data_IF_421292435716
#
_entry.id   IF_421292435716
#
_cell.length_a   1.000
_cell.length_b   1.000
_cell.length_c   1.000
_cell.angle_alpha   90.00
_cell.angle_beta   90.00
_cell.angle_gamma   90.00
#
_symmetry.space_group_name_H-M   'P 1'
#
loop_
_entity.id
_entity.type
_entity.pdbx_description
1 polymer ?
#
# COMPACT_ATOMS: atom_id res chain seq x y z
N UNK A 1 56.89 -23.51 9.83
CA UNK A 1 56.01 -22.63 10.77
C UNK A 1 54.61 -23.05 10.18
N UNK A 2 53.68 -23.70 11.11
CA UNK A 2 52.04 -23.82 10.32
C UNK A 2 51.33 -22.46 10.74
N UNK A 3 51.16 -21.64 9.77
CA UNK A 3 50.35 -20.52 10.18
C UNK A 3 48.85 -21.30 10.55
N UNK A 4 48.53 -21.10 11.81
CA UNK A 4 47.15 -21.79 12.10
C UNK A 4 46.51 -20.24 11.96
N UNK A 5 45.83 -19.86 10.66
CA UNK A 5 45.08 -18.76 10.26
C UNK A 5 43.28 -18.73 11.28
N UNK A 6 43.44 -18.28 12.44
CA UNK A 6 42.40 -18.67 13.15
C UNK A 6 41.12 -17.62 12.28
N UNK A 7 39.77 -18.16 12.04
CA UNK A 7 38.91 -17.72 11.30
C UNK A 7 38.79 -16.55 12.35
N UNK A 8 38.55 -15.24 12.10
CA UNK A 8 37.66 -14.31 13.43
C UNK A 8 36.38 -14.77 12.68
N UNK A 9 35.37 -15.06 14.02
CA UNK A 9 34.11 -15.18 13.66
C UNK A 9 33.75 -13.77 14.20
N UNK A 10 33.63 -13.13 12.75
CA UNK A 10 32.74 -11.80 13.24
C UNK A 10 31.57 -11.78 13.74
N UNK A 11 30.74 -11.81 14.99
CA UNK A 11 29.74 -12.27 15.70
C UNK A 11 29.06 -10.52 14.92
N UNK A 12 27.83 -11.24 14.60
CA UNK A 12 26.72 -10.22 13.79
C UNK A 12 25.44 -10.07 15.09
N UNK A 13 25.46 -8.56 15.32
CA UNK A 13 24.64 -8.36 16.32
C UNK A 13 22.93 -8.60 15.98
N UNK A 14 21.90 -9.20 16.46
CA UNK A 14 20.77 -9.60 16.15
C UNK A 14 20.52 -7.90 15.33
N UNK A 15 19.43 -7.97 14.21
CA UNK A 15 18.86 -6.69 13.48
C UNK A 15 17.62 -7.29 13.00
N UNK A 16 16.66 -6.51 14.07
CA UNK A 16 15.30 -6.83 13.60
C UNK A 16 15.30 -6.00 12.14
N UNK A 17 13.92 -6.48 11.64
CA UNK A 17 13.79 -6.01 10.23
C UNK A 17 13.46 -4.71 10.44
N UNK A 18 13.35 -3.39 9.47
CA UNK A 18 13.47 -1.75 9.78
C UNK A 18 12.45 -1.38 10.07
N UNK A 19 11.06 -1.79 10.11
CA UNK A 19 9.58 -1.73 10.55
C UNK A 19 9.48 -1.98 12.19
N UNK A 20 10.81 -2.49 13.03
CA UNK A 20 10.71 -2.55 14.09
C UNK A 20 11.96 -2.06 15.07
N UNK A 21 10.92 -0.30 14.96
CA UNK A 21 11.90 1.02 15.55
C UNK A 21 11.11 1.63 16.39
N UNK A 22 11.68 2.46 16.99
CA UNK A 22 11.01 3.39 17.78
C UNK A 22 9.58 4.03 17.32
N UNK A 23 8.71 3.83 17.57
CA UNK A 23 7.13 4.91 17.47
C UNK A 23 6.32 3.84 16.28
N UNK A 24 6.67 2.68 16.30
CA UNK A 24 5.86 1.92 15.28
C UNK A 24 4.27 1.39 16.03
N UNK A 25 3.53 0.90 15.12
CA UNK A 25 2.25 0.68 15.40
C UNK A 25 2.50 -0.85 15.06
N UNK A 26 2.39 -1.61 16.04
CA UNK A 26 1.91 -3.23 15.96
C UNK A 26 0.13 -3.71 15.67
N UNK A 27 0.19 -4.20 14.59
CA UNK A 27 -0.97 -5.04 14.82
C UNK A 27 -1.73 -5.64 16.12
N UNK A 28 -3.12 -5.18 16.68
CA UNK A 28 -3.35 -5.82 18.02
C UNK A 28 -4.06 -6.72 17.29
N UNK A 29 -4.50 -8.00 18.89
CA UNK A 29 -5.53 -8.80 18.69
C UNK A 29 -4.99 -9.81 17.98
N UNK A 30 -3.91 -10.34 17.59
CA UNK A 30 -2.91 -11.08 16.71
C UNK A 30 -2.35 -12.13 16.74
N UNK A 31 -1.18 -13.08 16.19
CA UNK A 31 -0.30 -13.29 15.94
C UNK A 31 0.81 -12.84 15.17
N UNK A 32 1.43 -11.74 15.88
CA UNK A 32 2.08 -10.88 14.73
C UNK A 32 3.77 -11.18 14.91
N UNK A 33 3.94 -11.27 13.42
CA UNK A 33 5.11 -12.03 13.05
C UNK A 33 6.33 -10.57 13.72
N UNK A 34 7.48 -11.04 14.34
CA UNK A 34 8.82 -10.15 14.62
C UNK A 34 9.64 -11.37 14.30
N UNK A 35 10.35 -10.47 12.97
CA UNK A 35 11.39 -11.30 12.59
C UNK A 35 13.00 -10.12 12.50
N UNK A 36 13.87 -10.84 11.42
CA UNK A 36 15.22 -10.13 11.47
C UNK A 36 16.27 -10.64 10.95
N UNK A 37 17.46 -10.49 11.11
CA UNK A 37 18.72 -11.01 11.37
C UNK A 37 19.26 -11.56 12.32
N UNK A 38 20.63 -12.69 12.39
CA UNK A 38 21.06 -12.69 13.60
C UNK A 38 22.39 -13.70 13.20
N UNK A 39 23.04 -13.95 14.05
CA UNK A 39 24.27 -15.26 13.42
C UNK A 39 23.59 -16.29 13.12
N UNK A 40 24.20 -17.29 12.49
CA UNK A 40 23.24 -18.31 12.29
C UNK A 40 23.42 -19.80 13.66
N UNK A 41 22.36 -20.31 13.69
CA UNK A 41 22.09 -20.86 14.96
C UNK A 41 21.65 -20.03 16.44
N UNK A 42 22.28 -18.73 16.04
CA UNK A 42 22.06 -17.73 17.26
C UNK A 42 20.33 -17.87 18.06
N UNK A 43 20.07 -18.30 19.23
CA UNK A 43 18.86 -18.07 19.80
C UNK A 43 18.70 -16.75 20.00
N UNK A 44 17.06 -16.01 19.23
CA UNK A 44 16.44 -15.14 19.45
C UNK A 44 15.11 -14.38 20.37
N UNK A 45 15.36 -13.78 21.49
CA UNK A 45 14.39 -14.02 22.36
C UNK A 45 13.74 -12.64 22.30
N UNK A 46 12.28 -12.63 21.96
CA UNK A 46 11.50 -11.46 21.78
C UNK A 46 10.70 -11.25 23.37
N UNK A 47 10.90 -10.38 23.88
CA UNK A 47 9.87 -9.87 25.20
C UNK A 47 9.23 -8.59 25.18
N UNK A 48 7.76 -8.73 25.18
CA UNK A 48 7.19 -7.36 25.29
C UNK A 48 6.69 -6.77 26.99
N UNK A 49 6.33 -5.48 27.00
CA UNK A 49 6.75 -4.72 28.02
C UNK A 49 4.84 -5.24 28.65
N UNK A 50 3.77 -5.77 27.70
CA UNK A 50 2.70 -6.29 28.00
C UNK A 50 2.52 -7.84 28.34
N UNK A 51 3.77 -8.21 28.85
CA UNK A 51 4.06 -9.62 29.37
C UNK A 51 4.04 -11.08 28.49
N UNK A 52 4.21 -10.64 27.02
CA UNK A 52 4.53 -11.46 25.93
C UNK A 52 5.69 -11.84 25.68
N UNK A 53 5.90 -13.17 25.57
CA UNK A 53 8.18 -13.31 25.14
C UNK A 53 7.32 -14.62 24.52
N UNK A 54 8.81 -14.88 23.24
CA UNK A 54 8.59 -15.76 22.59
C UNK A 54 10.16 -15.91 22.13
N UNK A 55 10.56 -16.77 21.97
CA UNK A 55 11.85 -17.13 21.62
C UNK A 55 12.28 -18.33 19.80
N UNK A 56 12.98 -18.22 19.79
CA UNK A 56 13.72 -19.03 18.11
C UNK A 56 14.80 -19.03 17.83
N UNK A 57 15.52 -20.08 17.06
CA UNK A 57 17.00 -19.64 16.13
C UNK A 57 16.98 -19.30 15.06
N UNK A 58 18.34 -18.03 14.52
CA UNK A 58 18.05 -17.74 13.47
C UNK A 58 18.85 -19.36 12.64
N UNK A 59 18.12 -19.34 11.51
CA UNK A 59 18.39 -20.32 10.34
C UNK A 59 19.89 -20.68 9.59
N UNK A 60 19.79 -21.27 9.00
CA UNK A 60 21.63 -21.24 8.31
C UNK A 60 21.97 -20.28 7.71
N UNK A 61 20.94 -19.24 7.19
CA UNK A 61 21.22 -18.31 6.20
C UNK A 61 21.07 -16.70 7.18
N UNK A 62 20.68 -17.21 8.94
CA UNK A 62 20.73 -16.00 9.76
C UNK A 62 19.42 -15.61 9.93
N UNK A 63 18.39 -15.73 8.57
CA UNK A 63 16.77 -15.34 9.36
C UNK A 63 16.45 -16.18 10.61
N UNK A 64 15.92 -14.90 11.29
CA UNK A 64 15.22 -15.84 12.51
C UNK A 64 13.66 -14.83 12.34
N UNK A 65 12.80 -15.83 12.72
CA UNK A 65 11.20 -15.11 13.06
C UNK A 65 10.37 -15.63 13.87
N UNK A 66 9.59 -14.93 14.74
CA UNK A 66 8.89 -16.22 15.69
C UNK A 66 7.10 -14.99 15.90
N UNK A 67 6.29 -15.59 16.35
CA UNK A 67 4.81 -15.06 16.33
C UNK A 67 5.01 -14.33 18.38
N UNK A 68 4.45 -13.08 18.39
CA UNK A 68 3.99 -12.34 19.42
C UNK A 68 2.68 -12.01 19.67
N UNK A 69 1.94 -12.97 20.63
CA UNK A 69 0.05 -12.28 20.85
C UNK A 69 0.27 -10.65 21.26
N UNK A 70 -0.03 -10.12 20.44
CA UNK A 70 -0.45 -8.53 20.60
C UNK A 70 -1.63 -8.34 21.37
N UNK A 71 -1.52 -7.07 22.21
CA UNK A 71 -2.68 -7.20 23.10
C UNK A 71 -4.13 -6.28 22.50
N UNK A 72 -4.76 -6.13 23.36
CA UNK A 72 -6.16 -4.86 22.54
C UNK A 72 -4.98 -3.51 22.39
N UNK A 73 -6.33 -2.43 21.89
CA UNK A 73 -5.67 -1.32 21.82
C UNK A 73 -4.73 -0.70 22.35
N UNK A 74 -3.54 0.46 22.45
CA UNK A 74 -3.21 0.82 23.47
C UNK A 74 -1.83 0.77 23.37
N UNK A 75 -1.06 1.24 24.62
CA UNK A 75 0.36 1.18 24.94
C UNK A 75 0.57 3.02 25.08
N UNK A 76 2.07 3.91 25.14
CA UNK A 76 3.05 3.16 24.74
C UNK A 76 3.82 1.39 25.49
N UNK A 77 4.00 0.80 24.57
CA UNK A 77 4.53 -0.35 25.14
C UNK A 77 5.95 -0.12 24.99
N UNK A 78 7.31 -1.07 25.12
CA UNK A 78 8.58 -1.89 24.52
C UNK A 78 8.81 -2.74 23.92
N UNK A 79 9.53 -3.14 23.10
CA UNK A 79 10.08 -4.76 22.78
C UNK A 79 11.30 -4.67 23.18
N UNK A 80 11.36 -5.79 23.66
CA UNK A 80 13.37 -6.18 24.04
C UNK A 80 13.69 -7.52 22.91
N UNK A 81 14.63 -7.54 21.83
CA UNK A 81 15.02 -8.11 20.76
C UNK A 81 16.39 -8.73 21.63
N UNK A 82 16.44 -9.86 22.14
CA UNK A 82 17.80 -10.18 22.86
C UNK A 82 18.78 -11.65 22.31
N UNK A 83 19.35 -11.12 21.71
CA UNK A 83 20.19 -12.46 21.01
C UNK A 83 21.70 -12.21 21.95
N UNK A 84 22.97 -12.24 21.14
CA UNK A 84 24.22 -11.54 21.19
C UNK A 84 24.49 -10.71 21.67
N UNK A 85 23.69 -9.64 21.72
CA UNK A 85 23.59 -8.14 21.70
C UNK A 85 21.60 -8.01 22.15
N UNK A 86 21.36 -7.12 22.59
CA UNK A 86 20.20 -6.25 22.86
C UNK A 86 19.53 -5.08 22.20
N UNK A 87 18.80 -5.39 21.76
CA UNK A 87 17.85 -4.21 20.74
C UNK A 87 16.58 -3.95 21.78
N UNK A 88 16.53 -2.56 22.04
CA UNK A 88 15.11 -2.21 22.82
C UNK A 88 14.61 -1.13 21.56
N UNK A 89 13.15 -1.39 21.75
CA UNK A 89 12.49 -0.70 20.55
C UNK A 89 11.21 -0.21 21.71
N UNK A 90 11.10 1.25 21.65
CA UNK A 90 10.37 1.34 22.36
C UNK A 90 9.06 2.84 21.71
N UNK A 91 8.16 3.24 22.56
CA UNK A 91 7.27 3.70 21.81
C UNK A 91 6.03 3.03 21.04
N UNK A 92 6.15 1.69 21.08
CA UNK A 92 5.41 0.61 20.35
C UNK A 92 3.88 1.01 20.75
N UNK A 93 2.67 1.14 20.07
CA UNK A 93 1.32 1.21 19.80
C UNK A 93 0.95 0.17 19.44
N UNK A 94 -0.14 -0.73 20.16
CA UNK A 94 -1.22 -1.43 19.56
C UNK A 94 -1.82 -1.39 19.32
N UNK A 95 -2.56 -1.48 18.32
CA UNK A 95 -3.25 -0.97 17.14
C UNK A 95 -3.81 -1.22 15.40
N UNK A 96 -4.18 -0.38 14.88
CA UNK A 96 -4.70 -0.86 13.29
C UNK A 96 -3.67 -0.94 12.02
N UNK A 97 -2.98 -1.52 11.41
CA UNK A 97 -2.14 -1.06 10.28
C UNK A 97 -2.78 -2.01 8.91
N UNK A 98 -2.10 -0.70 8.54
CA UNK A 98 -2.84 -0.24 6.94
C UNK A 98 -1.24 -0.27 6.11
N UNK A 99 -1.67 -1.13 4.83
CA UNK A 99 -0.94 -1.03 4.26
C UNK A 99 -1.50 -0.03 3.01
N UNK A 100 -0.75 0.64 3.06
CA UNK A 100 -0.85 1.85 1.29
C UNK A 100 -0.18 1.89 0.54
N UNK A 101 -0.94 1.43 -0.69
CA UNK A 101 0.17 1.23 -2.04
C UNK A 101 -0.49 1.51 -3.05
N UNK A 102 0.39 1.59 -4.49
CA UNK A 102 -0.33 2.28 -5.93
C UNK A 102 1.00 2.97 -6.20
N UNK A 103 0.56 4.15 -7.58
CA UNK A 103 1.16 5.03 -8.11
C UNK A 103 1.10 6.50 -7.65
N UNK A 104 1.34 7.22 -8.03
CA UNK A 104 1.49 8.54 -7.80
C UNK A 104 0.16 9.53 -7.21
N UNK A 105 -0.76 8.79 -6.99
CA UNK A 105 -2.21 9.56 -6.17
C UNK A 105 -2.46 8.46 -5.02
N UNK A 106 -1.67 7.76 -4.76
CA UNK A 106 -1.32 7.04 -3.28
C UNK A 106 0.06 7.79 -2.86
N UNK A 107 1.18 8.09 -3.67
CA UNK A 107 2.04 8.86 -3.27
C UNK A 107 1.97 10.05 -3.18
N UNK A 108 1.21 10.89 -3.88
CA UNK A 108 0.58 12.37 -3.66
C UNK A 108 0.67 13.00 -2.23
N UNK A 109 1.76 13.91 -1.82
CA UNK A 109 1.83 13.76 -0.46
C UNK A 109 0.73 15.29 -0.61
N UNK A 110 0.72 15.78 1.00
CA UNK A 110 -0.39 16.39 1.62
C UNK A 110 0.08 17.54 1.17
N UNK A 111 1.60 18.49 1.52
CA UNK A 111 2.23 19.31 0.85
C UNK A 111 2.27 19.58 -0.77
N UNK A 112 2.12 18.79 -1.24
CA UNK A 112 1.89 19.13 -3.26
C UNK A 112 0.28 19.42 -3.58
N UNK A 113 -0.70 18.45 -2.77
CA UNK A 113 -2.24 19.20 -2.27
C UNK A 113 -2.82 20.13 -2.18
N UNK A 114 -1.68 20.80 -1.20
CA UNK A 114 -1.94 22.10 -0.72
C UNK A 114 -1.75 23.02 -1.68
N UNK A 115 -1.04 22.84 -2.45
CA UNK A 115 -0.53 23.93 -3.57
C UNK A 115 -1.95 23.57 -4.67
N UNK A 116 -2.17 25.48 -5.22
CA UNK A 116 -3.09 25.54 -6.01
C UNK A 116 -1.93 26.16 -7.98
N UNK A 117 -2.80 25.93 -8.64
CA UNK A 117 -2.30 26.52 -9.70
C UNK A 117 -3.59 26.70 -10.85
N UNK A 118 -3.62 27.76 -11.33
CA UNK A 118 -4.59 27.95 -12.18
C UNK A 118 -4.82 27.04 -13.48
N UNK A 119 -3.54 26.99 -13.85
CA UNK A 119 -3.41 26.26 -15.20
C UNK A 119 -3.92 24.20 -14.65
N UNK A 120 -4.08 24.25 -13.27
CA UNK A 120 -4.09 22.44 -13.39
C UNK A 120 -5.13 22.53 -12.18
N UNK A 121 -5.57 23.25 -11.45
CA UNK A 121 -6.73 23.35 -10.58
C UNK A 121 -7.63 23.88 -11.12
N UNK A 122 -8.74 22.99 -10.86
CA UNK A 122 -10.18 24.05 -11.13
C UNK A 122 -10.40 24.24 -9.88
N UNK A 123 -11.15 25.95 -10.17
CA UNK A 123 -11.81 26.57 -9.36
C UNK A 123 -12.65 25.88 -7.90
N UNK A 124 -13.35 25.42 -8.24
CA UNK A 124 -13.84 24.12 -7.36
C UNK A 124 -13.46 23.36 -5.97
N UNK A 125 -12.15 23.35 -6.80
CA UNK A 125 -10.97 22.65 -5.51
C UNK A 125 -9.98 23.46 -4.98
N UNK A 126 -10.02 24.46 -5.65
CA UNK A 126 -9.28 25.79 -4.61
C UNK A 126 -9.90 25.45 -3.00
N UNK A 127 -10.68 25.57 -2.54
CA UNK A 127 -11.03 25.10 -1.10
C UNK A 127 -10.92 23.83 -0.86
N UNK A 128 -10.90 22.31 -1.35
CA UNK A 128 -10.23 21.62 -0.82
C UNK A 128 -8.36 21.91 -1.09
N UNK A 129 -7.66 22.60 -1.21
CA UNK A 129 -6.58 22.46 -1.49
C UNK A 129 -6.04 23.50 -0.40
N UNK A 130 -7.01 24.19 0.21
CA UNK A 130 -7.06 25.39 1.40
C UNK A 130 -7.02 24.64 2.73
N UNK A 131 -8.19 23.67 2.85
CA UNK A 131 -8.55 23.13 3.90
C UNK A 131 -7.48 21.75 4.01
N UNK A 132 -6.52 20.77 2.73
CA UNK A 132 -5.60 20.40 3.15
C UNK A 132 -4.28 20.27 3.54
N UNK A 133 -4.30 22.32 3.47
CA UNK A 133 -3.07 23.85 3.81
C UNK A 133 -3.14 23.40 5.62
N UNK A 134 -4.31 23.53 5.73
CA UNK A 134 -4.65 24.15 7.35
C UNK A 134 -4.71 22.78 8.20
N UNK A 135 -5.08 21.82 7.49
CA UNK A 135 -5.09 20.49 8.18
C UNK A 135 -3.51 19.92 8.11
N UNK A 136 -2.68 20.09 7.25
CA UNK A 136 -1.08 19.84 7.20
C UNK A 136 -0.89 20.74 8.16
N UNK A 137 -0.97 21.76 8.33
CA UNK A 137 -0.06 22.64 9.45
C UNK A 137 -0.69 22.86 11.16
N UNK A 138 -1.79 22.30 10.59
CA UNK A 138 -2.47 22.12 12.40
C UNK A 138 -2.51 21.12 13.23
N UNK A 139 -2.76 19.62 12.24
CA UNK A 139 -3.54 18.69 13.09
C UNK A 139 -2.20 17.59 13.42
N UNK A 140 -2.64 17.17 14.76
CA UNK A 140 -1.62 16.49 15.52
C UNK A 140 -2.09 15.01 16.47
N UNK A 141 -1.66 14.21 15.71
CA UNK A 141 -2.26 12.76 16.61
C UNK A 141 -1.02 12.08 16.59
N UNK A 142 -0.60 11.77 17.71
CA UNK A 142 0.12 11.19 18.34
C UNK A 142 -0.02 9.29 18.07
N UNK A 143 -1.17 9.29 18.07
CA UNK A 143 -1.78 7.80 18.26
C UNK A 143 -2.05 7.46 16.34
N UNK A 144 -1.84 8.47 15.19
CA UNK A 144 -1.49 8.32 14.03
C UNK A 144 0.07 7.96 13.84
N UNK A 145 0.84 6.99 13.39
CA UNK A 145 1.56 7.11 13.08
C UNK A 145 2.03 6.37 11.46
N UNK A 146 2.93 6.76 10.45
CA UNK A 146 2.97 7.40 9.11
C UNK A 146 4.98 6.50 8.93
N UNK A 147 4.68 5.52 8.22
CA UNK A 147 5.91 5.02 7.98
C UNK A 147 5.97 4.95 6.03
N UNK A 148 7.23 5.94 5.56
CA UNK A 148 7.28 5.58 4.38
C UNK A 148 8.65 4.48 3.67
N UNK A 149 7.83 3.65 2.85
CA UNK A 149 8.95 2.72 2.39
C UNK A 149 9.79 3.82 1.46
N UNK A 150 11.32 3.62 1.39
CA UNK A 150 11.99 4.19 -0.01
C UNK A 150 11.79 3.15 -0.76
N UNK A 151 11.96 3.79 -2.25
CA UNK A 151 11.38 3.62 -3.72
C UNK A 151 12.84 2.57 -3.31
N UNK A 152 12.47 1.40 -3.74
CA UNK A 152 13.63 0.43 -4.60
C UNK A 152 13.21 -0.48 -5.31
N UNK A 153 13.94 -1.30 -6.22
CA UNK A 153 13.41 -2.21 -7.18
C UNK A 153 14.96 -3.11 -6.93
N UNK A 154 14.30 -4.70 -7.52
CA UNK A 154 14.74 -5.85 -7.60
C UNK A 154 14.63 -6.32 -8.70
N UNK A 155 14.93 -6.79 -9.96
CA UNK A 155 14.72 -7.10 -11.42
C UNK A 155 14.25 -8.47 -11.45
N UNK A 156 15.25 -9.47 -10.42
CA UNK A 156 15.05 -10.78 -10.62
C UNK A 156 14.63 -11.48 -9.27
N UNK A 157 15.38 -10.46 -7.91
CA UNK A 157 15.41 -11.26 -6.41
C UNK A 157 14.60 -10.41 -5.51
N UNK A 158 13.64 -11.33 -4.77
CA UNK A 158 12.85 -10.43 -3.62
C UNK A 158 13.89 -10.10 -2.68
N UNK A 159 13.70 -8.59 -2.13
CA UNK A 159 14.82 -8.09 -1.03
C UNK A 159 13.78 -8.49 -0.32
N UNK A 160 14.63 -8.61 1.16
CA UNK A 160 14.99 -8.54 2.80
C UNK A 160 14.67 -7.49 3.51
N UNK A 161 15.01 -6.22 2.93
CA UNK A 161 15.53 -5.09 3.91
C UNK A 161 14.85 -4.36 2.95
N UNK A 162 14.70 -3.21 3.88
CA UNK A 162 13.70 -1.87 3.36
C UNK A 162 14.50 -0.92 4.20
N UNK A 163 14.21 0.29 3.96
CA UNK A 163 14.39 1.39 4.86
C UNK A 163 13.38 2.17 4.53
N UNK A 164 12.90 3.05 5.62
CA UNK A 164 11.74 4.15 6.34
C UNK A 164 11.63 4.28 7.97
N UNK A 165 11.11 5.16 8.08
CA UNK A 165 11.34 5.69 9.43
C UNK A 165 9.94 5.66 10.28
N UNK A 166 9.66 5.23 11.13
CA UNK A 166 7.72 5.90 11.95
C UNK A 166 7.89 6.81 12.72
N UNK A 167 6.97 7.81 11.94
CA UNK A 167 6.48 9.33 12.58
C UNK A 167 5.23 9.27 12.95
N UNK A 168 4.53 9.88 14.28
CA UNK A 168 3.60 10.78 14.54
C UNK A 168 3.46 11.99 13.27
N UNK A 169 1.70 11.77 13.63
CA UNK A 169 1.42 12.78 12.42
C UNK A 169 1.27 14.11 13.26
N UNK A 170 1.42 15.21 12.66
CA UNK A 170 2.69 16.60 12.96
C UNK A 170 2.71 17.43 12.11
N UNK A 171 2.63 18.70 12.10
CA UNK A 171 2.86 19.81 11.33
C UNK A 171 4.50 19.77 10.93
N UNK A 172 5.37 19.26 11.31
CA UNK A 172 6.59 19.24 11.21
C UNK A 172 6.73 17.70 9.99
N UNK A 173 5.45 16.42 10.41
CA UNK A 173 6.14 15.17 9.68
C UNK A 173 5.17 15.07 8.62
N UNK A 174 3.67 15.63 8.58
CA UNK A 174 2.47 15.53 7.86
C UNK A 174 2.70 16.12 6.04
N UNK A 175 3.22 17.30 5.79
CA UNK A 175 3.63 17.47 4.69
C UNK A 175 4.25 16.21 3.48
N UNK A 176 5.10 15.49 4.30
CA UNK A 176 5.64 15.10 3.17
C UNK A 176 5.35 13.41 3.00
N UNK A 177 4.00 13.66 3.99
CA UNK A 177 3.18 11.96 3.57
C UNK A 177 1.77 11.80 2.43
N UNK A 178 1.71 10.42 2.34
CA UNK A 178 0.50 10.68 1.44
C UNK A 178 -0.89 11.21 1.75
N UNK A 179 -1.42 11.99 0.61
CA UNK A 179 -2.86 12.83 1.37
C UNK A 179 -3.83 11.69 1.29
N UNK A 180 -4.00 10.23 0.25
CA UNK A 180 -4.85 9.48 0.63
C UNK A 180 -4.55 8.58 2.20
N UNK A 181 -3.41 8.11 1.74
CA UNK A 181 -3.28 7.64 3.24
C UNK A 181 -3.86 8.25 4.59
N UNK A 182 -3.13 9.42 4.02
CA UNK A 182 -3.33 10.31 5.85
C UNK A 182 -4.99 10.62 6.34
N UNK A 183 -5.91 10.72 5.34
CA UNK A 183 -6.95 10.98 4.73
C UNK A 183 -7.70 9.61 5.89
N UNK A 184 -7.65 8.59 4.62
CA UNK A 184 -7.82 7.04 5.22
C UNK A 184 -7.58 6.89 6.92
N UNK A 185 -6.22 7.08 7.52
CA UNK A 185 -6.03 6.64 8.67
C UNK A 185 -6.27 7.65 9.41
N UNK A 186 -6.70 9.01 9.35
CA UNK A 186 -7.36 10.22 10.31
C UNK A 186 -8.97 9.93 10.32
N UNK A 187 -9.64 9.27 9.49
CA UNK A 187 -10.62 8.52 9.40
C UNK A 187 -11.05 7.66 10.41
N UNK A 188 -10.03 6.67 10.54
CA UNK A 188 -9.77 5.49 11.10
C UNK A 188 -9.80 5.81 12.84
N UNK A 189 -8.85 6.64 13.00
CA UNK A 189 -8.52 7.42 14.30
C UNK A 189 -9.31 7.79 14.73
N UNK A 190 -10.46 8.64 14.14
CA UNK A 190 -11.83 9.67 14.58
C UNK A 190 -12.67 8.50 15.23
N UNK A 191 -13.39 7.66 13.90
CA UNK A 191 -14.05 6.75 14.47
C UNK A 191 -14.00 5.41 15.36
N UNK A 192 -12.57 5.31 15.39
CA UNK A 192 -12.70 3.76 16.29
C UNK A 192 -11.81 3.92 17.13
N UNK A 193 -11.31 5.24 17.47
CA UNK A 193 -10.15 6.14 18.73
C UNK A 193 -8.98 5.27 18.99
N UNK A 194 -8.53 4.85 18.07
CA UNK A 194 -7.70 3.24 18.71
C UNK A 194 -6.04 3.89 18.08
N UNK A 195 -4.92 3.16 18.25
CA UNK A 195 -4.00 3.90 17.32
C UNK A 195 -4.01 3.09 16.03
N UNK A 196 -3.28 3.71 14.62
CA UNK A 196 -3.42 3.49 13.53
C UNK A 196 -2.31 3.87 12.76
N UNK A 197 -1.97 2.73 12.08
CA UNK A 197 -0.12 2.78 11.74
C UNK A 197 -0.74 2.50 10.30
N UNK A 198 0.32 3.78 9.55
CA UNK A 198 0.10 3.62 7.91
C UNK A 198 1.75 3.59 7.16
N UNK A 199 1.46 2.08 6.42
CA UNK A 199 2.98 1.51 5.75
C UNK A 199 2.71 2.23 4.47
N UNK A 200 3.13 3.48 3.70
CA UNK A 200 3.13 3.83 2.37
C UNK A 200 4.05 3.30 1.82
N UNK A 201 3.75 2.73 0.84
CA UNK A 201 4.70 1.71 -0.53
C UNK A 201 4.02 2.37 -1.81
N UNK A 202 4.46 2.97 -2.15
CA UNK A 202 3.97 3.79 -3.42
C UNK A 202 5.01 4.54 -4.56
N UNK A 203 5.07 4.50 -6.19
CA UNK A 203 5.33 4.42 -7.11
C UNK A 203 5.09 5.53 -8.15
N UNK A 204 5.40 7.00 -7.95
CA UNK A 204 4.58 7.51 -9.24
C UNK A 204 4.67 6.96 -10.62
N UNK A 205 4.15 6.89 -11.17
CA UNK A 205 3.36 6.45 -12.48
C UNK A 205 3.99 5.27 -13.18
N UNK A 206 4.03 4.32 -12.25
CA UNK A 206 3.78 2.54 -12.35
C UNK A 206 2.84 1.82 -13.01
N UNK A 207 2.92 1.05 -13.67
CA UNK A 207 1.52 0.06 -14.02
C UNK A 207 1.51 -1.36 -13.18
N UNK A 208 0.29 -2.02 -13.00
CA UNK A 208 0.39 -2.81 -12.31
C UNK A 208 1.37 -3.81 -12.25
N UNK A 209 1.89 -4.16 -13.16
CA UNK A 209 2.83 -5.81 -13.48
C UNK A 209 4.11 -5.28 -12.65
N UNK A 210 4.63 -4.31 -12.33
CA UNK A 210 6.01 -4.51 -11.70
C UNK A 210 5.63 -4.57 -10.21
N UNK A 211 4.55 -4.46 -9.71
CA UNK A 211 3.97 -4.50 -8.34
C UNK A 211 3.37 -6.46 -8.06
N UNK A 212 3.25 -7.35 -9.25
CA UNK A 212 2.99 -8.84 -9.22
C UNK A 212 4.11 -9.46 -8.92
N UNK A 213 4.25 -10.41 -7.84
CA UNK A 213 5.23 -11.46 -7.31
C UNK A 213 5.59 -12.21 -9.38
N UNK A 214 6.61 -13.17 -9.16
CA UNK A 214 6.76 -13.49 -10.68
C UNK A 214 6.09 -14.57 -10.86
N UNK A 215 5.84 -15.15 -9.83
CA UNK A 215 4.99 -16.32 -9.88
C UNK A 215 3.88 -16.87 -9.97
N UNK A 216 3.17 -15.22 -9.27
CA UNK A 216 1.81 -15.12 -10.13
C UNK A 216 1.71 -14.73 -11.07
N UNK A 217 2.35 -14.33 -12.49
CA UNK A 217 2.49 -14.57 -13.84
C UNK A 217 2.33 -15.77 -14.37
N UNK A 218 2.55 -16.66 -13.61
CA UNK A 218 2.84 -18.34 -14.18
C UNK A 218 1.45 -18.97 -13.80
N UNK A 219 0.17 -18.72 -13.49
CA UNK A 219 -0.87 -18.95 -13.08
C UNK A 219 -1.42 -18.53 -14.28
N UNK A 220 -1.09 -17.44 -15.54
CA UNK A 220 -2.17 -17.59 -16.66
C UNK A 220 -1.23 -17.35 -17.94
N UNK A 221 -1.57 -18.15 -18.61
CA UNK A 221 -0.69 -18.63 -20.27
C UNK A 221 -0.50 -17.06 -20.50
N UNK A 222 -1.52 -15.74 -20.39
CA UNK A 222 -1.45 -14.55 -21.10
C UNK A 222 0.12 -13.97 -20.49
N UNK A 223 -0.51 -13.94 -19.14
CA UNK A 223 0.81 -13.52 -17.89
C UNK A 223 1.93 -13.47 -18.19
N UNK A 224 2.17 -15.45 -18.41
CA UNK A 224 3.00 -15.98 -18.27
C UNK A 224 4.03 -15.44 -19.74
N UNK A 225 3.30 -15.45 -20.94
CA UNK A 225 4.08 -15.00 -21.98
C UNK A 225 4.77 -13.44 -21.79
N UNK A 226 3.33 -12.61 -21.14
CA UNK A 226 4.28 -11.12 -21.28
C UNK A 226 4.78 -11.02 -19.94
N UNK A 227 5.32 -11.83 -18.99
CA UNK A 227 6.31 -11.80 -18.02
C UNK A 227 7.81 -12.59 -18.80
N UNK A 228 7.49 -13.82 -19.75
CA UNK A 228 8.76 -14.03 -20.42
C UNK A 228 9.15 -12.86 -21.18
N UNK A 229 8.73 -11.66 -22.40
CA UNK A 229 8.79 -11.56 -23.20
C UNK A 229 9.97 -10.04 -22.43
N UNK A 230 9.03 -9.74 -21.42
CA UNK A 230 9.59 -8.50 -20.55
C UNK A 230 10.68 -8.70 -19.76
N UNK A 231 11.07 -9.93 -19.36
CA UNK A 231 12.05 -10.14 -18.66
C UNK A 231 13.54 -10.74 -19.70
N UNK A 232 13.01 -10.97 -21.12
CA UNK A 232 13.60 -11.01 -22.19
C UNK A 232 14.72 -9.98 -22.43
N UNK A 233 14.09 -8.71 -22.55
CA UNK A 233 13.90 -7.14 -23.04
C UNK A 233 14.77 -6.76 -21.64
N UNK A 234 14.45 -6.97 -20.33
CA UNK A 234 15.64 -6.75 -19.71
C UNK A 234 16.59 -7.18 -19.65
N UNK A 235 16.98 -8.36 -19.66
CA UNK A 235 18.36 -9.08 -19.77
C UNK A 235 19.05 -8.27 -20.97
N UNK A 236 18.29 -7.85 -21.97
CA UNK A 236 19.13 -6.92 -23.14
C UNK A 236 19.69 -6.02 -22.90
N UNK A 237 18.47 -5.08 -22.37
CA UNK A 237 18.57 -3.21 -22.09
C UNK A 237 19.13 -2.89 -20.70
N UNK A 238 19.62 -4.21 -20.12
CA UNK A 238 19.97 -3.69 -18.68
C UNK A 238 21.52 -3.20 -18.72
N UNK A 239 22.19 -3.37 -19.75
CA UNK A 239 23.74 -2.58 -19.62
C UNK A 239 23.62 -0.67 -19.87
N UNK A 240 22.86 -1.24 -20.86
CA UNK A 240 22.52 0.61 -21.32
C UNK A 240 21.36 1.12 -20.21
N UNK A 241 20.53 0.58 -19.60
CA UNK A 241 19.75 1.66 -19.38
C UNK A 241 20.16 1.76 -17.47
N UNK A 242 21.45 0.68 -16.99
CA UNK A 242 22.52 1.34 -16.19
C UNK A 242 23.08 2.52 -16.12
N UNK A 243 23.94 2.46 -17.55
CA UNK A 243 24.66 3.55 -17.69
C UNK A 243 23.59 4.99 -18.40
N UNK A 244 22.92 4.87 -18.66
CA UNK A 244 22.02 5.76 -19.55
C UNK A 244 21.06 7.05 -18.06
N UNK A 245 20.82 6.18 -17.30
CA UNK A 245 20.05 6.40 -16.12
C UNK A 245 18.83 7.87 -16.46
N UNK A 246 18.21 7.77 -17.77
CA UNK A 246 17.37 9.01 -18.53
C UNK A 246 15.78 8.39 -17.80
N UNK A 247 15.14 9.10 -17.15
CA UNK A 247 13.62 9.04 -16.80
C UNK A 247 12.92 7.72 -16.18
N UNK A 248 14.09 7.27 -15.69
CA UNK A 248 13.53 5.56 -15.35
C UNK A 248 12.22 5.05 -14.53
N UNK A 249 11.87 4.31 -15.17
CA UNK A 249 10.70 4.10 -13.98
C UNK A 249 10.77 2.59 -13.85
N UNK A 250 10.66 1.98 -13.17
CA UNK A 250 10.07 0.66 -13.12
C UNK A 250 9.37 -0.09 -13.56
N UNK A 251 8.86 -0.31 -15.02
CA UNK A 251 8.34 -0.84 -15.54
C UNK A 251 8.36 -2.40 -16.02
N UNK A 252 9.37 -3.03 -15.68
CA UNK A 252 9.84 -4.92 -15.65
C UNK A 252 8.60 -5.16 -14.69
N UNK A 253 8.35 -6.28 -14.88
CA UNK A 253 7.22 -6.85 -13.85
C UNK A 253 8.47 -7.67 -12.78
N UNK A 254 7.54 -7.75 -11.40
CA UNK A 254 8.00 -8.09 -10.21
C UNK A 254 9.16 -7.14 -9.78
N UNK A 255 9.38 -5.86 -10.33
CA UNK A 255 10.55 -5.42 -9.83
C UNK A 255 10.65 -4.40 -8.36
N UNK A 256 9.07 -4.01 -8.37
CA UNK A 256 9.06 -3.29 -7.49
C UNK A 256 8.23 -4.06 -6.05
N UNK A 257 7.68 -5.00 -6.49
CA UNK A 257 6.87 -6.16 -5.77
C UNK A 257 8.48 -6.72 -4.71
N UNK A 258 9.44 -7.09 -5.64
CA UNK A 258 10.40 -7.58 -5.18
C UNK A 258 11.67 -6.24 -4.46
N UNK A 259 11.48 -4.88 -4.85
CA UNK A 259 12.24 -4.36 -4.02
C UNK A 259 11.73 -3.53 -2.77
N UNK A 260 10.29 -3.54 -2.87
CA UNK A 260 9.39 -2.90 -1.68
C UNK A 260 8.57 -3.40 -1.17
N UNK A 261 7.65 -3.68 -1.81
CA UNK A 261 6.65 -4.81 -1.20
C UNK A 261 7.27 -6.01 -0.39
N UNK A 262 7.98 -6.86 -0.86
CA UNK A 262 8.38 -8.06 -0.28
C UNK A 262 9.49 -8.02 1.12
N UNK A 263 10.16 -6.87 1.44
CA UNK A 263 10.47 -6.83 2.59
C UNK A 263 9.86 -6.25 3.95
N UNK A 264 8.30 -5.83 3.12
CA UNK A 264 7.44 -5.79 4.53
C UNK A 264 6.53 -6.52 4.88
N UNK A 265 6.62 -7.69 3.74
CA UNK A 265 5.88 -9.07 4.31
C UNK A 265 6.79 -9.97 5.33
N UNK A 266 6.13 -10.37 6.43
CA UNK A 266 5.08 -10.48 6.56
C UNK A 266 4.62 -9.57 8.14
N UNK A 267 4.94 -8.28 7.73
CA UNK A 267 4.52 -7.33 8.87
C UNK A 267 3.05 -7.76 9.23
N UNK A 268 2.85 -8.35 10.21
CA UNK A 268 1.13 -8.24 10.26
C UNK A 268 0.16 -7.03 10.17
N UNK A 269 -0.82 -6.73 9.41
CA UNK A 269 -1.82 -5.67 8.99
C UNK A 269 -3.27 -6.04 8.64
N UNK A 270 -3.81 -5.17 9.08
CA UNK A 270 -5.37 -5.26 9.16
C UNK A 270 -5.87 -5.23 7.59
N UNK A 271 -4.94 -4.94 6.52
CA UNK A 271 -5.53 -4.67 5.02
C UNK A 271 -4.45 -3.80 4.54
N UNK A 272 -5.36 -3.59 2.97
CA UNK A 272 -4.77 -3.09 2.22
C UNK A 272 -5.53 -1.61 1.75
N UNK A 273 -4.44 -0.59 1.80
CA UNK A 273 -5.42 0.34 0.25
C UNK A 273 -4.93 0.58 -0.93
N UNK A 274 -5.42 1.03 -1.90
CA UNK A 274 -4.46 0.71 -3.04
C UNK A 274 -5.19 1.64 -4.48
N UNK A 275 -4.37 2.64 -4.49
CA UNK A 275 -4.71 4.05 -5.62
C UNK A 275 -3.81 3.66 -6.86
N UNK A 276 -3.99 2.83 -8.02
CA UNK A 276 -3.60 2.75 -9.23
C UNK A 276 -4.35 2.21 -10.21
N UNK A 277 -3.84 2.90 -11.36
CA UNK A 277 -4.93 2.39 -12.63
C UNK A 277 -4.29 3.34 -13.86
N UNK A 278 -3.77 4.59 -13.93
CA UNK A 278 -3.79 5.52 -14.24
C UNK A 278 -2.98 5.03 -15.67
N UNK A 279 -1.60 4.45 -15.61
CA UNK A 279 -0.51 4.20 -16.17
C UNK A 279 -1.43 2.74 -17.42
N UNK A 280 -1.98 2.70 -16.82
CA UNK A 280 -2.42 1.24 -17.12
C UNK A 280 -3.45 1.45 -18.07
N UNK A 281 -4.15 2.63 -17.99
CA UNK A 281 -5.20 3.21 -19.66
C UNK A 281 -4.48 3.76 -20.63
N UNK A 282 -3.08 3.58 -20.68
CA UNK A 282 -2.59 3.84 -22.10
C UNK A 282 -1.58 2.14 -22.51
N UNK A 283 -1.20 1.00 -21.30
CA UNK A 283 -1.15 0.40 -21.34
C UNK A 283 -1.95 -1.20 -21.16
N UNK A 284 -1.93 -2.48 -21.73
CA UNK A 284 -3.10 -3.09 -22.18
C UNK A 284 -4.17 -3.06 -21.41
N UNK A 285 -4.96 -2.10 -20.97
CA UNK A 285 -6.05 -1.49 -20.28
C UNK A 285 -6.97 -2.76 -20.07
N UNK A 286 -6.87 -3.37 -21.16
CA UNK A 286 -7.93 -4.70 -21.56
C UNK A 286 -7.25 -5.76 -20.39
N UNK A 287 -6.17 -6.57 -19.63
CA UNK A 287 -5.52 -6.83 -18.87
C UNK A 287 -5.76 -6.44 -17.64
N UNK A 288 -6.33 -5.29 -17.41
CA UNK A 288 -6.10 -4.92 -16.12
C UNK A 288 -6.67 -5.27 -14.73
N UNK A 289 -8.27 -6.05 -14.99
CA UNK A 289 -8.62 -6.80 -13.57
C UNK A 289 -8.25 -7.75 -13.59
N UNK A 290 -7.49 -8.79 -14.65
CA UNK A 290 -6.83 -10.00 -14.19
C UNK A 290 -5.41 -9.66 -13.86
N UNK A 291 -4.34 -8.43 -14.17
CA UNK A 291 -3.32 -7.95 -13.44
C UNK A 291 -3.74 -7.73 -11.88
N UNK A 292 -4.41 -7.27 -11.74
CA UNK A 292 -5.30 -6.24 -10.67
C UNK A 292 -5.58 -7.88 -9.18
N UNK A 293 -6.17 -8.83 -10.16
CA UNK A 293 -6.47 -9.98 -9.20
C UNK A 293 -5.93 -10.95 -9.19
N UNK A 294 -4.69 -11.11 -9.97
CA UNK A 294 -3.26 -11.59 -9.42
C UNK A 294 -2.42 -10.91 -8.58
N UNK A 295 -2.27 -9.59 -8.58
CA UNK A 295 -2.06 -9.03 -7.78
C UNK A 295 -2.40 -9.36 -6.15
N UNK A 296 -3.88 -8.78 -5.97
CA UNK A 296 -4.46 -9.06 -4.91
C UNK A 296 -4.08 -10.53 -4.30
N UNK A 297 -4.30 -11.71 -4.71
CA UNK A 297 -4.45 -12.74 -4.67
C UNK A 297 -3.20 -13.59 -3.92
N UNK A 298 -1.99 -12.93 -4.94
CA UNK A 298 -0.48 -13.40 -4.85
C UNK A 298 0.02 -12.52 -3.56
N UNK A 299 -0.58 -11.36 -2.93
CA UNK A 299 -0.03 -10.95 -1.80
C UNK A 299 -0.75 -11.31 -0.41
N UNK A 300 -2.08 -11.96 -0.89
CA UNK A 300 -2.66 -12.10 -0.06
C UNK A 300 -1.98 -13.60 0.59
N UNK A 301 -1.29 -14.79 -0.03
CA UNK A 301 -0.85 -15.93 -0.25
C UNK A 301 0.67 -15.56 0.44
N UNK A 302 1.27 -14.38 -0.38
CA UNK A 302 2.85 -13.50 0.56
C UNK A 302 2.54 -13.32 2.24
N UNK A 303 1.73 -13.00 2.22
CA UNK A 303 1.53 -12.15 3.88
C UNK A 303 0.80 -13.80 4.82
N UNK A 304 0.44 -14.34 3.95
CA UNK A 304 -0.39 -15.92 4.98
C UNK A 304 -1.29 -15.38 6.20
N UNK A 305 -2.35 -14.18 5.92
CA UNK A 305 -2.94 -13.79 6.76
C UNK A 305 -4.68 -14.19 6.06
N UNK A 306 -4.65 -14.82 4.99
CA UNK A 306 -5.67 -15.43 4.47
C UNK A 306 -6.42 -14.07 3.34
N UNK A 307 -7.74 -13.97 3.54
CA UNK A 307 -8.41 -12.77 2.50
C UNK A 307 -8.64 -11.45 3.25
N UNK A 308 -7.82 -11.22 3.66
CA UNK A 308 -7.33 -10.09 4.31
C UNK A 308 -8.30 -8.43 3.16
N UNK A 309 -8.71 -7.75 3.76
CA UNK A 309 -9.40 -6.86 3.56
C UNK A 309 -8.30 -6.07 2.08
N UNK A 310 -9.19 -5.66 0.87
CA UNK A 310 -8.19 -5.16 0.46
C UNK A 310 -9.26 -4.04 -0.69
N UNK A 311 -9.24 -2.80 -0.32
CA UNK A 311 -9.77 -1.56 -0.68
C UNK A 311 -9.00 -0.83 -1.66
N UNK A 312 -9.57 -0.46 -2.81
CA UNK A 312 -8.97 0.53 -4.09
C UNK A 312 -9.66 1.61 -4.36
N UNK A 313 -8.78 2.33 -5.11
CA UNK A 313 -9.65 3.72 -5.78
C UNK A 313 -9.59 3.70 -7.01
N UNK A 314 -11.26 3.74 -7.43
CA UNK A 314 -11.47 3.59 -9.23
C UNK A 314 -10.46 5.09 -9.05
N UNK A 315 -10.39 5.18 -10.72
CA UNK A 315 -9.78 6.19 -11.15
C UNK A 315 -10.72 7.39 -11.32
N UNK A 316 -10.29 8.72 -11.32
CA UNK A 316 -11.41 9.77 -10.83
C UNK A 316 -11.44 10.21 -12.31
N UNK A 317 -12.32 11.05 -12.96
CA UNK A 317 -12.49 12.05 -13.55
C UNK A 317 -11.20 12.65 -13.99
N UNK A 318 -10.49 12.22 -15.85
CA UNK A 318 -9.59 13.34 -15.85
C UNK A 318 -10.07 13.05 -17.80
N UNK A 319 -9.01 14.43 -17.56
CA UNK A 319 -9.18 14.84 -19.26
C UNK A 319 -10.93 15.87 -19.22
N UNK A 320 -10.68 16.91 -20.92
CA UNK A 320 -12.12 17.18 -20.93
C UNK A 320 -12.85 16.22 -21.52
N UNK A 321 -14.22 16.45 -21.83
CA UNK A 321 -15.05 15.53 -22.54
C UNK A 321 -14.81 15.51 -23.73
N UNK A 322 -14.18 14.80 -24.54
CA UNK A 322 -14.69 14.44 -25.77
C UNK A 322 -15.47 14.90 -26.80
N UNK A 323 -14.97 16.23 -27.90
CA UNK A 323 -16.07 16.73 -28.67
C UNK A 323 -16.71 15.43 -29.83
N UNK A 324 -17.94 14.53 -29.41
CA UNK A 324 -18.41 13.49 -30.61
C UNK A 324 -18.29 12.37 -30.00
N UNK A 325 -18.97 11.11 -30.66
CA UNK A 325 -18.27 9.82 -30.38
C UNK A 325 -16.57 10.03 -30.05
N UNK A 326 -16.09 9.40 -28.78
CA UNK A 326 -14.75 9.11 -28.58
C UNK A 326 -14.29 7.83 -29.06
N UNK A 327 -13.17 7.82 -29.88
CA UNK A 327 -12.48 6.46 -30.10
C UNK A 327 -12.10 5.90 -28.74
N UNK A 328 -11.16 4.52 -28.97
CA UNK A 328 -11.05 3.78 -27.90
C UNK A 328 -10.48 4.70 -26.90
N UNK A 329 -11.06 4.35 -25.38
CA UNK A 329 -10.40 5.47 -24.19
C UNK A 329 -10.22 4.19 -23.32
N UNK A 330 -8.73 3.63 -23.15
CA UNK A 330 -8.62 2.93 -21.89
C UNK A 330 -9.18 3.23 -20.79
N UNK A 331 -9.18 4.56 -20.06
CA UNK A 331 -9.87 4.98 -18.80
C UNK A 331 -11.44 4.24 -18.41
N UNK A 332 -12.18 4.66 -19.28
CA UNK A 332 -12.77 4.00 -18.88
C UNK A 332 -12.67 2.24 -18.69
N UNK A 333 -12.78 1.27 -19.47
CA UNK A 333 -12.07 0.22 -19.88
C UNK A 333 -11.29 -0.07 -18.40
N UNK A 334 -10.48 0.81 -17.91
CA UNK A 334 -9.61 0.41 -16.05
C UNK A 334 -10.49 0.55 -15.54
N UNK A 335 -11.65 1.59 -15.47
CA UNK A 335 -12.37 2.15 -14.39
C UNK A 335 -13.59 0.80 -14.40
N UNK A 336 -14.03 -0.01 -15.21
CA UNK A 336 -14.84 -0.90 -15.23
C UNK A 336 -13.76 -2.42 -14.78
N UNK A 337 -12.93 -2.12 -15.21
CA UNK A 337 -11.91 -3.67 -14.97
C UNK A 337 -12.14 -3.73 -13.08
N UNK A 338 -11.21 -2.44 -12.69
CA UNK A 338 -11.55 -1.97 -10.96
C UNK A 338 -12.70 -2.80 -10.90
N UNK A 339 -13.93 -2.14 -11.11
CA UNK A 339 -15.01 -2.70 -10.75
C UNK A 339 -15.61 -4.49 -10.74
N UNK A 340 -14.89 -4.71 -11.69
CA UNK A 340 -15.07 -6.46 -12.45
C UNK A 340 -14.09 -7.10 -10.83
N UNK A 341 -12.84 -6.57 -10.24
CA UNK A 341 -12.63 -6.71 -9.24
C UNK A 341 -13.04 -7.13 -7.77
N UNK A 342 -14.22 -5.89 -7.91
CA UNK A 342 -15.04 -6.60 -6.58
C UNK A 342 -15.09 -8.07 -6.30
N UNK A 343 -15.53 -8.91 -7.47
CA UNK A 343 -15.85 -10.03 -7.48
C UNK A 343 -14.72 -11.02 -6.31
N UNK A 344 -13.35 -10.38 -6.32
CA UNK A 344 -12.87 -10.97 -4.94
C UNK A 344 -13.26 -10.51 -3.57
N UNK A 345 -13.08 -12.13 -2.71
CA UNK A 345 -13.55 -11.68 -1.38
C UNK A 345 -12.75 -10.78 -0.31
N UNK A 346 -13.70 -10.25 0.29
CA UNK A 346 -12.93 -9.24 1.11
C UNK A 346 -12.62 -7.73 -0.18
N UNK A 347 -12.97 -7.10 -0.72
CA UNK A 347 -12.74 -6.53 -1.41
C UNK A 347 -13.63 -5.36 -1.51
N UNK A 348 -13.11 -3.99 -1.91
CA UNK A 348 -14.30 -2.57 -1.59
C UNK A 348 -13.62 -1.73 -2.95
N UNK A 349 -14.33 -0.89 -3.25
CA UNK A 349 -14.01 0.36 -4.22
C UNK A 349 -14.65 1.70 -4.05
N UNK A 350 -13.86 2.46 -3.57
CA UNK A 350 -13.93 3.86 -3.55
C UNK A 350 -14.16 4.63 -4.91
N UNK A 351 -15.24 4.59 -5.18
CA UNK A 351 -15.98 5.23 -6.49
C UNK A 351 -15.61 6.65 -6.57
N UNK A 352 -14.51 7.41 -7.87
CA UNK A 352 -14.49 8.90 -7.58
C UNK A 352 -14.51 9.49 -8.56
N UNK A 353 -15.99 8.97 -9.07
CA UNK A 353 -16.04 9.83 -10.78
C UNK A 353 -16.35 11.20 -10.45
N UNK A 354 -17.05 12.05 -9.13
CA UNK A 354 -17.59 12.81 -9.18
C UNK A 354 -16.50 13.86 -8.42
N UNK A 355 -15.14 13.61 -7.95
CA UNK A 355 -14.06 14.09 -7.85
C UNK A 355 -13.00 14.82 -8.27
N UNK A 356 -13.24 14.38 -9.81
CA UNK A 356 -11.71 14.34 -10.55
C UNK A 356 -11.75 16.25 -11.22
N UNK A 357 -10.91 16.22 -11.45
CA UNK A 357 -10.35 17.15 -12.53
C UNK A 357 -10.08 17.05 -14.16
N UNK A 358 -10.34 17.70 -14.47
CA UNK A 358 -10.26 17.96 -16.49
C UNK A 358 -9.12 18.06 -16.98
N UNK A 359 -8.16 18.81 -16.21
CA UNK A 359 -6.58 19.79 -16.70
C UNK A 359 -5.75 18.95 -15.51
N UNK A 360 -5.92 17.95 -14.82
CA UNK A 360 -4.78 17.30 -13.81
C UNK A 360 -5.79 15.96 -13.38
N UNK A 361 -4.53 15.04 -13.81
CA UNK A 361 -4.61 13.02 -13.23
C UNK A 361 -4.66 13.12 -11.94
N UNK A 362 -4.41 14.09 -10.91
CA UNK A 362 -4.05 14.31 -9.65
C UNK A 362 -4.63 15.12 -9.12
N UNK A 363 -6.65 14.52 -8.79
CA UNK A 363 -7.46 15.63 -7.81
C UNK A 363 -6.91 16.16 -6.58
N UNK A 364 -7.16 17.33 -6.24
CA UNK A 364 -6.98 17.23 -4.89
C UNK A 364 -7.50 17.16 -4.27
N UNK A 365 -9.18 16.92 -4.31
CA UNK A 365 -10.02 16.52 -3.43
C UNK A 365 -9.35 14.98 -2.70
N UNK A 366 -8.22 13.86 -2.35
CA UNK A 366 -8.02 13.31 -1.69
C UNK A 366 -8.10 12.69 -0.45
N UNK A 367 -8.72 14.03 0.17
CA UNK A 367 -9.58 13.89 1.44
C UNK A 367 -10.83 12.95 1.22
N UNK A 368 -11.75 12.94 -0.03
CA UNK A 368 -13.09 12.11 -0.25
C UNK A 368 -12.45 10.61 -0.31
N UNK A 369 -11.34 10.68 -1.38
CA UNK A 369 -10.86 9.54 -1.58
C UNK A 369 -10.60 8.44 0.00
N UNK A 370 -9.38 9.03 0.68
CA UNK A 370 -9.38 8.86 1.99
C UNK A 370 -10.86 8.16 2.56
N UNK A 371 -11.42 8.91 2.67
CA UNK A 371 -13.13 8.86 3.81
C UNK A 371 -13.63 7.84 2.94
N UNK A 372 -13.50 8.03 1.90
CA UNK A 372 -14.76 6.60 1.18
C UNK A 372 -14.03 5.35 1.24
N UNK A 373 -12.61 5.28 1.37
CA UNK A 373 -11.79 3.84 1.64
C UNK A 373 -12.22 3.47 2.85
N UNK A 374 -12.03 4.62 4.57
CA UNK A 374 -12.03 4.45 5.53
C UNK A 374 -13.59 3.54 5.95
N UNK A 375 -14.67 4.37 4.97
CA UNK A 375 -16.10 3.86 4.89
C UNK A 375 -16.12 2.74 4.56
N UNK A 376 -15.41 1.89 3.94
CA UNK A 376 -15.25 0.26 3.86
C UNK A 376 -14.65 -0.11 5.05
N UNK A 377 -14.03 -0.31 5.59
CA UNK A 377 -13.00 -0.60 6.61
C UNK A 377 -14.16 -0.70 7.88
N UNK A 378 -14.28 0.63 7.80
CA UNK A 378 -15.40 0.88 9.21
C UNK A 378 -17.26 -0.13 9.50
N UNK A 379 -17.20 -0.31 7.98
CA UNK A 379 -18.75 -1.15 7.93
C UNK A 379 -18.11 -2.33 7.61
N UNK A 380 -17.17 -3.35 7.36
CA UNK A 380 -17.27 -4.17 6.84
C UNK A 380 -15.80 -5.23 7.59
N UNK A 381 -15.02 -4.36 8.35
CA UNK A 381 -14.30 -4.50 9.30
C UNK A 381 -14.15 -4.35 10.41
N UNK A 382 -14.82 -3.03 11.25
CA UNK A 382 -14.99 -2.90 12.39
C UNK A 382 -16.30 -2.76 12.69
N UNK A 383 -17.40 -3.32 11.60
CA UNK A 383 -18.73 -3.33 11.69
C UNK A 383 -19.65 -2.36 12.36
N UNK A 384 -18.90 -1.01 12.02
CA UNK A 384 -20.05 0.21 12.23
C UNK A 384 -21.11 0.39 11.66
N UNK A 385 -21.54 1.22 12.15
CA UNK A 385 -23.16 1.16 11.50
C UNK A 385 -22.81 2.65 10.30
N UNK A 386 -22.57 2.19 9.37
CA UNK A 386 -22.10 2.77 7.89
C UNK A 386 -23.29 2.45 6.92
N UNK A 387 -24.27 3.66 6.75
CA UNK A 387 -25.26 3.77 5.47
C UNK A 387 -24.69 3.33 4.78
N UNK A 388 -23.82 3.83 3.87
CA UNK A 388 -23.53 4.12 2.27
C UNK A 388 -22.16 3.92 2.71
N UNK A 389 -20.90 2.78 2.16
CA UNK A 389 -20.05 2.56 1.91
C UNK A 389 -19.70 2.79 0.82
N UNK A 390 -20.39 2.88 -0.50
CA UNK A 390 -20.05 3.02 -2.06
C UNK A 390 -20.63 3.88 -2.67
N UNK A 391 -20.37 4.44 -3.37
CA UNK A 391 -21.19 5.04 -4.82
C UNK A 391 -21.90 4.00 -5.59
N UNK A 392 -22.64 4.30 -6.36
CA UNK A 392 -22.95 3.27 -7.73
C UNK A 392 -22.56 2.73 -8.21
N UNK A 393 -22.75 1.02 -7.65
CA UNK A 393 -22.53 0.05 -8.37
C UNK A 393 -23.29 -0.60 -9.45
N UNK A 394 -22.93 -0.84 -10.41
CA UNK A 394 -23.32 -1.04 -11.48
C UNK A 394 -24.22 -2.72 -11.09
N UNK A 395 -25.28 -3.20 -11.43
CA UNK A 395 -25.73 -4.55 -11.32
C UNK A 395 -26.11 -5.00 -12.27
N UNK A 396 -27.22 -4.53 -12.84
CA UNK A 396 -27.68 -4.73 -14.17
C UNK A 396 -28.41 -3.85 -15.39
N UNK A 397 -28.41 -3.84 -16.81
CA UNK A 397 -29.47 -2.87 -17.40
C UNK A 397 -30.44 -3.90 -18.23
N UNK A 398 -31.66 -3.01 -18.14
CA UNK A 398 -32.28 -3.93 -19.43
C UNK A 398 -32.33 -2.75 -20.71
N UNK A 399 -33.01 -3.22 -21.87
CA UNK A 399 -32.94 -2.43 -23.22
C UNK A 399 -34.73 -2.50 -23.50
N UNK A 400 -35.06 -1.79 -23.23
CA UNK A 400 -36.76 -1.47 -24.13
C UNK A 400 -36.77 -0.43 -24.69
N UNK A 401 -37.13 -1.15 -25.67
CA UNK A 401 -37.29 -0.16 -26.98
C UNK A 401 -35.65 0.92 -27.12
N UNK A 402 -36.09 2.24 -27.01
CA UNK A 402 -35.35 3.32 -27.03
C UNK A 402 -35.38 3.88 -26.02
N UNK A 403 -34.65 3.03 -24.63
CA UNK A 403 -34.66 2.83 -23.24
C UNK A 403 -33.68 2.15 -22.94
N UNK A 404 -32.42 2.38 -22.12
CA UNK A 404 -31.32 1.66 -21.46
C UNK A 404 -32.04 1.66 -19.85
N UNK A 405 -32.63 0.70 -19.07
CA UNK A 405 -32.90 0.76 -17.67
C UNK A 405 -31.80 -0.23 -16.78
N UNK A 406 -30.86 0.89 -15.75
CA UNK A 406 -30.23 0.32 -15.46
C UNK A 406 -30.21 0.54 -13.98
N UNK A 407 -29.81 -0.92 -13.09
CA UNK A 407 -30.33 -1.25 -11.68
C UNK A 407 -28.60 -0.96 -11.18
N UNK A 408 -28.50 -0.42 -9.51
CA UNK A 408 -27.28 -0.61 -9.18
C UNK A 408 -27.59 -0.80 -7.89
N UNK A 409 -26.40 -1.76 -7.02
CA UNK A 409 -26.81 -1.69 -5.72
C UNK A 409 -26.70 -1.14 -4.67
N UNK A 410 -25.99 -0.19 -4.90
CA UNK A 410 -25.28 1.24 -3.96
C UNK A 410 -25.71 2.24 -4.40
N UNK A 411 -26.94 2.92 -3.82
CA UNK A 411 -27.14 4.01 -4.46
C UNK A 411 -27.51 5.05 -2.93
N UNK A 412 -26.93 5.07 -2.15
CA UNK A 412 -27.59 5.83 -0.84
C UNK A 412 -28.76 6.49 -0.67
N UNK A 413 -28.62 7.85 -0.95
CA UNK A 413 -29.78 8.88 -1.25
C UNK A 413 -30.57 9.07 -2.44
N UNK A 414 -29.82 8.75 -3.63
CA UNK A 414 -30.07 8.99 -4.70
C UNK A 414 -28.75 8.67 -5.88
N UNK A 415 -28.63 8.39 -7.24
CA UNK A 415 -27.71 8.86 -8.39
C UNK A 415 -27.26 10.37 -8.24
#
# INVERSE_FOLDING_TARGET
>A
MCVLTLPFIGMADVKPAALFADGMVIQRETQAPVWGTADASETVTVSASWGESAATTADASGKWMLKLKTPEAGGPYALTIQGNNTVEIKDVLSGEVWFCSGQSNMAFNLKSLAKTNNHRTEKRYKPAASYVKQEMTTARDEMLRQFTVTGNTSPLEPLGRLSGQWMSSSPQTNPDFSGTAYFFGRELRKDLDVPVGLILCAWGATRVEPWIPAEAYQQDEEMAVYYQNNMMLEEEERAEREATRRGWRPTVPSTIFNGMVNPVIPYAIKGTIWYQGEANSSHNPQMYERNLRALISSWREHWGQGDFPFYFAQLANYARPAPGTPAFDGWPTVCDQQRRTLGLKNTGMAVLRDIGEARDVHPHNKMDVGKRLALWALKHDYKQKVSVCSGPLYQSHNIKGDKVIITFDSAGSGL
#
